data_IF_801962669412
#
_entry.id   IF_801962669412
#
_cell.length_a   1.000
_cell.length_b   1.000
_cell.length_c   1.000
_cell.angle_alpha   90.00
_cell.angle_beta   90.00
_cell.angle_gamma   90.00
#
_symmetry.space_group_name_H-M   'P 1'
#
loop_
_entity.id
_entity.type
_entity.pdbx_description
1 polymer ?
#
# COMPACT_ATOMS: atom_id res chain seq x y z
N UNK A 1 11.09 -12.44 -19.62
CA UNK A 1 10.39 -11.73 -18.71
C UNK A 1 8.86 -12.55 -18.19
N UNK A 2 8.44 -12.88 -17.60
CA UNK A 2 7.02 -13.65 -17.29
C UNK A 2 5.99 -12.56 -17.51
N UNK A 3 4.79 -13.15 -17.54
CA UNK A 3 3.68 -11.97 -17.29
C UNK A 3 3.24 -11.45 -16.32
N UNK A 4 4.16 -11.99 -14.81
CA UNK A 4 4.34 -11.38 -13.88
C UNK A 4 4.98 -10.35 -13.99
N UNK A 5 6.36 -10.52 -14.14
CA UNK A 5 7.33 -9.34 -14.48
C UNK A 5 7.02 -8.10 -14.86
N UNK A 6 6.16 -8.29 -15.97
CA UNK A 6 5.84 -7.33 -17.06
C UNK A 6 5.12 -6.53 -16.25
N UNK A 7 3.68 -7.42 -15.49
CA UNK A 7 2.70 -6.38 -14.88
C UNK A 7 3.22 -5.59 -13.93
N UNK A 8 3.72 -6.22 -12.95
CA UNK A 8 4.88 -5.56 -12.00
C UNK A 8 5.34 -4.16 -12.75
N UNK A 9 6.43 -4.61 -13.60
CA UNK A 9 7.03 -3.38 -14.19
C UNK A 9 6.36 -2.35 -14.31
N UNK A 10 5.09 -2.35 -14.64
CA UNK A 10 4.05 -1.59 -15.81
C UNK A 10 3.87 -1.18 -14.37
N UNK A 11 3.17 -1.30 -13.38
CA UNK A 11 3.16 -1.11 -11.74
C UNK A 11 3.81 0.05 -11.09
N UNK A 12 4.97 -0.26 -11.01
CA UNK A 12 6.17 0.38 -10.18
C UNK A 12 6.55 1.55 -11.17
N UNK A 13 6.37 1.21 -12.87
CA UNK A 13 6.70 2.96 -13.46
C UNK A 13 5.11 3.36 -13.22
N UNK A 14 4.22 3.25 -13.02
CA UNK A 14 2.45 3.88 -13.00
C UNK A 14 3.52 4.56 -11.34
N UNK A 15 3.57 3.95 -10.24
CA UNK A 15 3.73 4.57 -8.96
C UNK A 15 4.80 5.44 -9.41
N UNK A 16 5.99 5.24 -9.99
CA UNK A 16 7.38 6.34 -10.22
C UNK A 16 7.23 7.26 -10.86
N UNK A 17 6.30 7.69 -11.58
CA UNK A 17 6.13 8.53 -12.35
C UNK A 17 4.61 9.52 -12.05
N UNK A 18 3.90 9.28 -10.95
CA UNK A 18 2.73 9.34 -10.74
C UNK A 18 1.54 9.81 -11.64
N UNK A 19 1.87 8.61 -12.80
CA UNK A 19 1.02 8.77 -14.22
C UNK A 19 -0.28 7.38 -13.97
N UNK A 20 -1.24 7.42 -14.48
CA UNK A 20 -1.95 6.42 -14.62
C UNK A 20 -1.85 5.53 -15.73
N UNK A 21 -1.82 4.53 -15.59
CA UNK A 21 -1.84 3.08 -16.65
C UNK A 21 -3.48 2.81 -17.04
N UNK A 22 -3.39 2.09 -17.93
CA UNK A 22 -4.73 1.72 -18.51
C UNK A 22 -5.04 0.34 -17.88
N UNK A 23 -6.29 0.00 -17.69
CA UNK A 23 -6.19 -1.58 -17.13
C UNK A 23 -5.84 -2.38 -17.14
N UNK A 24 -5.55 -3.48 -16.54
CA UNK A 24 -4.17 -4.52 -16.68
C UNK A 24 -5.21 -5.67 -17.23
N UNK A 25 -4.15 -6.20 -18.71
CA UNK A 25 -5.65 -7.58 -18.76
C UNK A 25 -5.59 -8.00 -17.92
N UNK A 26 -7.16 -8.83 -18.01
CA UNK A 26 -7.81 -9.35 -16.91
C UNK A 26 -7.32 -11.49 -17.60
N UNK A 27 -7.24 -11.84 -17.11
CA UNK A 27 -6.71 -12.00 -15.10
C UNK A 27 -5.76 -11.80 -15.16
N UNK A 28 -5.14 -10.88 -14.51
CA UNK A 28 -3.79 -10.62 -14.30
C UNK A 28 -3.73 -10.98 -12.41
N UNK A 29 -4.77 -11.32 -11.80
CA UNK A 29 -4.72 -11.85 -10.31
C UNK A 29 -5.62 -12.61 -10.08
N UNK A 30 -5.51 -14.15 -9.90
CA UNK A 30 -6.57 -15.30 -9.62
C UNK A 30 -7.10 -15.07 -8.16
N UNK A 31 -5.98 -14.94 -7.35
CA UNK A 31 -6.60 -15.02 -5.91
C UNK A 31 -5.68 -13.99 -4.80
N UNK A 32 -5.76 -14.02 -3.87
CA UNK A 32 -4.82 -13.27 -3.11
C UNK A 32 -3.36 -13.87 -2.84
N UNK A 33 -3.18 -14.60 -3.58
CA UNK A 33 -1.58 -15.30 -3.26
C UNK A 33 -0.89 -15.26 -4.83
N UNK A 34 -1.60 -14.46 -5.59
CA UNK A 34 -1.10 -14.09 -6.90
C UNK A 34 -0.94 -12.74 -6.83
N UNK A 35 -1.71 -12.23 -6.17
CA UNK A 35 -1.70 -10.74 -5.88
C UNK A 35 -0.83 -10.58 -5.36
N UNK A 36 -0.44 -11.11 -3.59
CA UNK A 36 0.21 -10.66 -2.82
C UNK A 36 1.82 -10.84 -3.85
N UNK A 37 2.02 -11.65 -5.20
CA UNK A 37 3.05 -12.02 -6.19
C UNK A 37 3.28 -11.12 -6.46
N UNK A 38 2.38 -10.10 -7.26
CA UNK A 38 2.49 -9.24 -8.12
C UNK A 38 2.53 -7.78 -7.09
N UNK A 39 2.10 -7.69 -5.94
CA UNK A 39 2.64 -6.56 -5.13
C UNK A 39 4.00 -6.84 -5.00
N UNK A 40 4.78 -7.76 -4.30
CA UNK A 40 5.94 -8.00 -4.43
C UNK A 40 7.39 -7.80 -5.23
N UNK A 41 6.55 -8.52 -6.64
CA UNK A 41 7.60 -7.60 -8.00
C UNK A 41 7.60 -6.78 -8.04
N UNK A 42 6.41 -6.01 -7.73
CA UNK A 42 6.45 -4.25 -8.19
C UNK A 42 6.61 -3.80 -7.30
N UNK A 43 7.12 -4.24 -5.64
CA UNK A 43 7.81 -3.25 -4.72
C UNK A 43 9.41 -3.22 -4.79
N UNK A 44 9.46 -4.84 -5.72
CA UNK A 44 10.95 -5.11 -5.81
C UNK A 44 11.48 -4.44 -7.13
N UNK A 45 10.94 -4.45 -8.17
CA UNK A 45 10.64 -3.31 -9.46
C UNK A 45 10.94 -1.98 -9.32
N UNK A 46 9.98 -1.50 -8.22
CA UNK A 46 10.41 0.16 -8.14
C UNK A 46 11.67 -0.10 -7.36
N UNK A 47 12.42 -0.33 -6.48
CA UNK A 47 13.21 -0.32 -5.50
C UNK A 47 13.56 0.83 -4.65
N UNK A 48 12.62 1.17 -4.21
CA UNK A 48 12.63 2.21 -3.17
C UNK A 48 12.26 1.47 -1.26
N UNK A 49 13.03 2.12 -1.21
CA UNK A 49 13.04 1.65 0.48
C UNK A 49 12.07 2.01 0.97
N UNK A 50 11.34 1.06 1.85
CA UNK A 50 9.89 0.86 2.33
C UNK A 50 10.10 1.56 3.98
N UNK A 51 9.62 2.99 4.33
CA UNK A 51 9.41 3.33 5.55
C UNK A 51 8.66 2.87 6.18
N UNK A 52 7.06 2.05 6.21
CA UNK A 52 6.19 1.55 6.63
C UNK A 52 5.51 0.87 6.03
N UNK A 53 4.19 0.43 6.55
CA UNK A 53 3.17 -0.72 6.00
C UNK A 53 1.81 0.11 6.49
N UNK A 54 0.79 0.44 5.42
CA UNK A 54 -0.64 1.02 5.53
C UNK A 54 -1.74 -0.12 5.39
N UNK A 55 -2.44 -0.43 6.26
CA UNK A 55 -3.64 -1.47 6.51
C UNK A 55 -4.96 -1.24 6.41
N UNK A 56 -5.57 -1.37 5.33
CA UNK A 56 -7.01 -1.08 4.79
C UNK A 56 -8.06 -2.25 4.69
N UNK A 57 -9.08 -1.87 4.87
CA UNK A 57 -10.11 -2.88 5.24
C UNK A 57 -10.21 -3.06 6.77
N UNK A 58 -9.67 -3.12 7.24
CA UNK A 58 -9.95 -3.02 8.84
C UNK A 58 -11.09 -3.27 9.78
N UNK A 59 -12.26 -2.93 8.73
CA UNK A 59 -13.65 -3.12 9.18
C UNK A 59 -14.32 -3.66 8.50
N UNK A 60 -15.82 -4.17 9.10
CA UNK A 60 -16.67 -5.38 7.81
C UNK A 60 -17.30 -4.11 7.10
N UNK A 61 -17.30 -3.18 7.60
CA UNK A 61 -18.22 -2.56 6.48
C UNK A 61 -17.37 -2.22 5.24
N UNK A 62 -15.80 -1.52 5.47
CA UNK A 62 -14.79 -1.25 4.64
C UNK A 62 -14.69 -2.64 3.79
N UNK A 63 -14.61 -3.75 4.11
CA UNK A 63 -14.66 -4.98 4.10
C UNK A 63 -15.52 -5.21 2.83
N UNK A 64 -16.67 -5.27 3.26
CA UNK A 64 -17.92 -5.04 2.18
C UNK A 64 -17.74 -3.99 1.05
N UNK A 65 -17.34 -2.88 1.12
CA UNK A 65 -17.09 -2.01 0.19
C UNK A 65 -16.42 -3.00 -0.84
N UNK A 66 -15.13 -2.73 -0.49
CA UNK A 66 -13.52 -3.24 -1.51
C UNK A 66 -13.62 -4.86 -1.54
N UNK A 67 -15.19 -5.27 -1.63
CA UNK A 67 -14.98 -6.84 -1.79
C UNK A 67 -14.02 -7.98 -1.90
N UNK A 68 -13.75 -7.76 0.06
CA UNK A 68 -12.78 -8.50 0.68
C UNK A 68 -13.19 -8.97 2.29
N UNK A 69 -12.86 -10.19 2.23
CA UNK A 69 -13.41 -10.86 3.51
C UNK A 69 -11.81 -10.81 4.61
N UNK A 70 -10.98 -10.10 4.53
CA UNK A 70 -9.91 -9.89 5.01
C UNK A 70 -9.07 -8.67 5.09
N UNK A 71 -8.54 -7.89 5.87
CA UNK A 71 -7.30 -6.63 5.48
C UNK A 71 -6.22 -7.07 4.28
N UNK A 72 -6.38 -6.07 3.97
CA UNK A 72 -4.89 -6.20 3.24
C UNK A 72 -4.00 -4.65 3.36
N UNK A 73 -3.00 -4.93 2.95
CA UNK A 73 -1.61 -4.26 3.43
C UNK A 73 -0.94 -3.73 1.87
N UNK A 74 -0.40 -2.63 2.14
CA UNK A 74 0.43 -2.00 1.28
C UNK A 74 1.99 -1.42 1.93
N UNK A 75 3.17 -1.26 1.18
CA UNK A 75 4.28 -0.19 1.59
C UNK A 75 3.98 1.19 1.70
N UNK A 76 4.66 1.61 2.57
CA UNK A 76 5.00 3.27 2.75
C UNK A 76 6.09 3.49 1.81
N UNK A 77 6.33 3.80 0.72
CA UNK A 77 7.82 4.18 0.95
C UNK A 77 8.76 5.47 0.91
N UNK A 78 9.83 5.38 1.58
CA UNK A 78 10.48 6.65 1.99
C UNK A 78 10.55 7.72 1.49
N UNK A 79 10.12 8.30 0.17
CA UNK A 79 10.02 8.64 -1.15
C UNK A 79 8.99 9.59 -1.03
N UNK A 80 7.67 8.58 -0.20
CA UNK A 80 6.63 9.06 -0.68
C UNK A 80 5.91 9.21 1.22
N UNK A 81 6.79 9.34 1.52
CA UNK A 81 6.50 9.76 3.43
C UNK A 81 7.16 11.02 3.29
N UNK A 82 6.07 12.32 4.03
CA UNK A 82 6.76 13.93 4.10
C UNK A 82 6.26 14.28 5.45
N UNK A 83 6.82 15.25 5.97
CA UNK A 83 6.83 15.96 7.11
C UNK A 83 5.63 16.66 6.91
N UNK A 84 5.37 17.02 8.35
CA UNK A 84 4.32 18.32 8.56
C UNK A 84 4.39 19.53 7.85
N UNK A 85 3.59 20.30 7.29
CA UNK A 85 3.81 21.31 6.18
C UNK A 85 4.38 21.48 5.10
N UNK A 86 4.69 19.62 4.25
CA UNK A 86 5.06 19.86 3.19
C UNK A 86 3.90 20.02 2.02
N UNK A 87 4.86 20.81 0.91
CA UNK A 87 3.81 21.03 -0.20
C UNK A 87 3.94 19.44 -1.34
N UNK A 88 2.74 19.41 -1.54
CA UNK A 88 2.70 17.86 -1.97
C UNK A 88 2.02 18.07 -3.54
N UNK A 89 3.12 17.71 -4.80
CA UNK A 89 1.82 18.07 -5.99
C UNK A 89 1.03 17.02 -5.96
N UNK A 90 -0.13 16.45 -6.07
CA UNK A 90 -1.44 15.54 -6.40
C UNK A 90 -1.09 14.40 -7.37
N UNK A 91 -0.65 13.43 -7.25
CA UNK A 91 -0.61 13.24 -8.61
C UNK A 91 -2.34 12.94 -9.19
N UNK A 92 -2.16 12.44 -10.55
CA UNK A 92 -3.19 12.41 -11.73
C UNK A 92 -4.50 11.28 -11.40
N UNK A 93 -4.20 10.82 -10.56
CA UNK A 93 -5.10 9.91 -10.14
C UNK A 93 -6.01 10.08 -8.69
N UNK A 94 -5.55 11.47 -8.13
CA UNK A 94 -5.90 11.62 -6.83
C UNK A 94 -7.52 11.40 -6.56
N UNK A 95 -7.66 11.21 -5.76
CA UNK A 95 -9.32 10.75 -4.85
C UNK A 95 -9.68 11.79 -4.01
N UNK A 96 -8.58 11.86 -3.03
CA UNK A 96 -9.01 12.02 -1.74
C UNK A 96 -7.84 11.69 -0.68
N UNK A 97 -8.25 12.78 0.58
CA UNK A 97 -7.07 12.22 1.93
C UNK A 97 -8.37 11.04 3.36
N UNK A 98 -7.22 10.65 3.37
CA UNK A 98 -8.08 9.82 4.99
C UNK A 98 -7.20 9.80 5.89
N UNK A 99 -7.96 10.32 7.40
CA UNK A 99 -6.88 11.36 7.97
C UNK A 99 -6.88 9.55 8.97
N UNK A 100 -5.90 8.97 9.36
CA UNK A 100 -5.37 8.04 10.16
C UNK A 100 -4.82 8.02 11.44
N UNK A 101 -3.80 6.77 12.20
CA UNK A 101 -3.25 6.75 12.82
C UNK A 101 -2.40 5.87 12.72
N UNK A 102 -0.73 6.73 12.53
CA UNK A 102 0.12 5.93 12.30
C UNK A 102 0.34 5.48 13.70
N UNK A 103 1.28 3.80 13.81
CA UNK A 103 1.93 3.51 14.73
C UNK A 103 3.14 3.82 14.97
N UNK A 104 4.30 4.73 14.88
CA UNK A 104 5.87 4.31 15.03
C UNK A 104 6.29 3.17 16.31
N UNK A 105 6.82 2.30 15.44
CA UNK A 105 8.10 1.05 16.47
C UNK A 105 9.26 2.11 16.68
N UNK A 106 9.20 1.55 17.99
CA UNK A 106 10.56 1.43 18.40
C UNK A 106 11.58 0.82 18.48
N UNK A 107 10.90 -0.84 18.05
CA UNK A 107 11.67 -1.87 18.20
C UNK A 107 11.72 -2.59 17.10
N UNK A 108 11.92 -3.58 16.55
CA UNK A 108 11.88 -4.12 15.24
C UNK A 108 11.00 -5.15 16.08
N UNK A 109 10.12 -5.60 14.53
CA UNK A 109 9.58 -7.27 14.76
C UNK A 109 9.97 -7.91 13.99
N UNK A 110 10.58 -8.67 14.59
CA UNK A 110 11.05 -10.03 13.45
C UNK A 110 10.11 -11.07 13.11
N UNK A 111 10.14 -11.66 11.91
CA UNK A 111 8.84 -12.37 11.50
C UNK A 111 9.23 -13.72 12.21
N UNK A 112 7.97 -14.19 13.27
CA UNK A 112 7.90 -15.40 14.02
C UNK A 112 6.69 -16.24 13.37
N UNK A 113 6.61 -17.62 14.22
CA UNK A 113 5.51 -18.44 14.08
C UNK A 113 4.54 -18.14 14.92
N UNK A 114 3.07 -17.74 14.33
CA UNK A 114 2.57 -17.41 15.76
C UNK A 114 1.83 -16.01 15.61
N UNK A 115 2.75 -14.86 15.00
CA UNK A 115 2.90 -13.97 14.50
C UNK A 115 3.34 -12.86 16.50
N UNK A 116 2.43 -12.18 16.82
CA UNK A 116 2.25 -11.41 17.92
C UNK A 116 1.33 -10.99 18.69
N UNK A 117 1.14 -11.05 19.61
CA UNK A 117 -0.36 -10.68 20.51
C UNK A 117 -0.01 -9.01 21.24
N UNK A 118 -0.93 -8.63 21.08
CA UNK A 118 -1.49 -6.83 20.98
C UNK A 118 -0.48 -6.54 21.95
N UNK A 119 -0.43 -7.18 23.17
CA UNK A 119 0.33 -6.55 24.62
C UNK A 119 1.89 -6.49 24.05
N UNK A 120 2.54 -7.42 23.36
CA UNK A 120 3.74 -7.56 22.48
C UNK A 120 3.63 -6.87 21.48
N UNK A 121 2.80 -6.30 20.91
CA UNK A 121 3.06 -5.03 19.79
C UNK A 121 2.90 -3.96 20.43
N UNK A 122 2.18 -3.80 21.71
CA UNK A 122 2.32 -2.51 22.23
C UNK A 122 3.64 -1.92 22.67
N UNK A 123 4.15 -2.69 23.27
CA UNK A 123 5.87 -2.77 23.81
C UNK A 123 6.56 -2.00 22.84
N UNK A 124 6.39 -2.56 21.22
CA UNK A 124 7.40 -2.38 20.46
C UNK A 124 6.78 -0.96 19.98
N UNK A 125 5.70 0.12 20.29
CA UNK A 125 4.97 0.97 19.82
C UNK A 125 5.83 2.25 21.29
N UNK A 126 6.70 3.04 20.35
CA UNK A 126 7.02 3.97 20.98
C UNK A 126 6.02 5.64 20.48
N UNK A 127 5.26 5.74 19.78
CA UNK A 127 4.20 7.01 19.57
C UNK A 127 3.07 6.67 18.45
N UNK A 128 2.04 7.11 18.83
CA UNK A 128 1.15 7.06 18.22
C UNK A 128 0.93 8.53 16.96
N UNK A 129 0.99 8.65 15.76
CA UNK A 129 1.35 9.80 15.32
C UNK A 129 0.07 9.72 14.12
N UNK A 130 -0.82 11.36 14.54
CA UNK A 130 -1.56 11.14 13.36
C UNK A 130 -1.14 11.86 11.68
N UNK A 131 -2.00 11.07 11.22
CA UNK A 131 -1.36 10.80 9.42
C UNK A 131 -2.65 11.30 8.71
N UNK A 132 -2.26 11.92 7.06
CA UNK A 132 -2.89 12.10 6.39
C UNK A 132 -2.59 11.18 5.00
N UNK A 133 -3.29 10.24 4.64
CA UNK A 133 -3.11 9.41 3.79
C UNK A 133 -3.48 9.97 2.41
N UNK A 134 -3.04 10.15 0.87
CA UNK A 134 -3.24 10.94 -0.11
C UNK A 134 -3.74 9.21 -0.86
N UNK A 135 -5.00 9.49 -1.61
CA UNK A 135 -5.61 8.24 -1.85
C UNK A 135 -5.78 8.77 -3.47
N UNK A 136 -4.85 7.44 -4.32
CA UNK A 136 -4.97 7.37 -5.63
C UNK A 136 -5.19 6.24 -6.27
N UNK A 137 -5.55 6.04 -7.26
CA UNK A 137 -5.79 5.38 -8.08
C UNK A 137 -4.58 5.07 -9.76
N UNK A 138 -3.90 4.16 -9.78
CA UNK A 138 -2.98 3.73 -10.89
C UNK A 138 -3.45 3.72 -12.06
N UNK A 139 -4.95 3.33 -11.95
CA UNK A 139 -5.52 3.01 -13.34
C UNK A 139 -6.32 3.54 -13.74
N UNK A 140 -6.86 4.27 -15.26
CA UNK A 140 -7.69 5.28 -15.64
C UNK A 140 -9.36 3.52 -15.47
N UNK A 141 -9.81 4.55 -15.02
CA UNK A 141 -11.31 3.93 -14.23
C UNK A 141 -12.46 4.10 -15.46
N UNK A 142 -13.05 3.19 -16.24
CA UNK A 142 -14.23 3.74 -16.97
C UNK A 142 -14.67 5.06 -16.85
N UNK A 143 -15.15 6.10 -17.55
CA UNK A 143 -15.76 7.01 -17.34
C UNK A 143 -14.47 8.38 -16.85
N UNK A 144 -13.72 7.85 -16.92
CA UNK A 144 -12.41 9.29 -16.85
C UNK A 144 -12.27 9.88 -17.87
#
# INVERSE_FOLDING_TARGET
MTVLETHAAILARAFATTGLIDPLPEPVVADDAAAAGLQAAAISALGSPIAGWKIGATSAEAQAIMATTVPFYGPVFADRLWEDGAEIALPQGFRGFECEFALRLGADLPRREGGYRADQLAIAVDAVVPAIELVATRQRLAGM
#
